data_IF_167952054486
#
_entry.id   IF_167952054486
#
_cell.length_a   1.000
_cell.length_b   1.000
_cell.length_c   1.000
_cell.angle_alpha   90.00
_cell.angle_beta   90.00
_cell.angle_gamma   90.00
#
_symmetry.space_group_name_H-M   'P 1'
#
loop_
_entity.id
_entity.type
_entity.pdbx_description
1 polymer ?
#
# COMPACT_ATOMS: atom_id res chain seq x y z
N UNK A 1 9.18 15.86 -5.45
CA UNK A 1 8.39 16.45 -7.03
C UNK A 1 7.18 14.85 -6.87
N UNK A 2 5.73 15.61 -7.13
CA UNK A 2 4.72 15.14 -7.47
C UNK A 2 4.47 14.68 -9.23
N UNK A 3 4.30 13.45 -9.30
CA UNK A 3 3.85 13.45 -10.92
C UNK A 3 2.30 12.77 -10.66
N UNK A 4 1.49 13.25 -11.52
CA UNK A 4 -0.13 12.56 -11.59
C UNK A 4 0.05 11.61 -13.01
N UNK A 5 0.03 9.99 -12.37
CA UNK A 5 -0.43 9.23 -13.57
C UNK A 5 -2.19 8.92 -13.48
N UNK A 6 -2.34 8.03 -14.86
CA UNK A 6 -3.86 7.82 -14.82
C UNK A 6 -3.77 6.05 -15.17
N UNK A 7 -4.58 5.49 -14.33
CA UNK A 7 -5.26 4.51 -14.75
C UNK A 7 -5.50 3.88 -16.15
N UNK A 8 -5.69 2.66 -16.41
CA UNK A 8 -6.58 2.59 -17.87
C UNK A 8 -7.85 2.53 -17.73
N UNK A 9 -8.47 2.53 -17.00
CA UNK A 9 -9.90 2.82 -16.81
C UNK A 9 -10.21 4.61 -16.12
N UNK A 10 -9.27 5.08 -16.12
CA UNK A 10 -9.36 6.81 -16.04
C UNK A 10 -9.34 6.94 -14.75
N UNK A 11 -9.27 6.08 -13.61
CA UNK A 11 -8.33 6.85 -11.81
C UNK A 11 -7.20 7.48 -12.55
N UNK A 12 -7.32 8.77 -11.69
CA UNK A 12 -5.99 9.83 -11.36
C UNK A 12 -5.41 9.44 -9.87
N UNK A 13 -4.11 9.43 -9.98
CA UNK A 13 -3.14 9.17 -9.02
C UNK A 13 -2.43 10.21 -8.77
N UNK A 14 -2.12 10.99 -7.62
CA UNK A 14 -0.71 11.45 -7.62
C UNK A 14 0.40 10.35 -6.94
N UNK A 15 1.31 10.52 -6.95
CA UNK A 15 2.77 9.50 -6.69
C UNK A 15 3.45 10.59 -5.53
N UNK A 16 3.56 10.38 -4.41
CA UNK A 16 4.48 10.97 -3.90
C UNK A 16 5.45 10.00 -3.36
N UNK A 17 7.18 10.70 -3.36
CA UNK A 17 7.81 9.91 -2.88
C UNK A 17 8.86 9.97 -4.36
N UNK A 18 9.86 8.84 -4.57
CA UNK A 18 10.94 8.50 -5.18
C UNK A 18 9.71 8.20 -7.09
N UNK A 19 9.23 8.98 -8.21
CA UNK A 19 8.58 8.43 -9.04
C UNK A 19 9.79 6.97 -10.18
N UNK A 20 10.63 7.28 -9.93
CA UNK A 20 11.85 6.69 -10.47
C UNK A 20 11.92 5.48 -10.34
N UNK A 21 11.28 4.73 -8.94
CA UNK A 21 11.01 3.66 -8.58
C UNK A 21 9.57 3.32 -9.49
N UNK A 22 8.91 3.39 -9.89
CA UNK A 22 7.48 3.23 -11.14
C UNK A 22 7.82 2.96 -12.48
N UNK A 23 8.71 1.73 -12.30
CA UNK A 23 9.58 1.54 -14.25
C UNK A 23 8.00 0.77 -14.33
N UNK A 24 8.16 0.79 -15.94
CA UNK A 24 6.98 0.69 -16.77
C UNK A 24 6.27 -0.42 -16.37
N UNK A 25 6.92 -1.80 -16.04
CA UNK A 25 6.16 -2.97 -15.44
C UNK A 25 5.64 -3.11 -14.41
N UNK A 26 5.62 -2.12 -13.10
CA UNK A 26 5.32 -1.64 -11.87
C UNK A 26 3.85 -0.87 -12.11
N UNK A 27 4.15 0.14 -13.34
CA UNK A 27 3.32 1.40 -13.60
C UNK A 27 2.14 0.25 -13.83
N UNK A 28 2.45 -1.02 -14.76
CA UNK A 28 1.32 -1.48 -15.06
C UNK A 28 0.61 -2.36 -13.71
N UNK A 29 1.07 -2.92 -13.00
CA UNK A 29 0.75 -3.67 -11.84
C UNK A 29 -0.34 -2.97 -11.20
N UNK A 30 0.45 -1.23 -10.65
CA UNK A 30 -0.42 -0.38 -10.09
C UNK A 30 -1.87 0.20 -10.68
N UNK A 31 -1.56 -0.03 -11.76
CA UNK A 31 -2.70 0.99 -12.81
C UNK A 31 -3.86 -0.65 -12.93
N UNK A 32 -2.86 -1.89 -13.07
CA UNK A 32 -3.83 -2.64 -12.73
C UNK A 32 -4.84 -3.07 -11.66
N UNK A 33 -3.76 -2.99 -10.36
CA UNK A 33 -4.56 -2.97 -9.02
C UNK A 33 -5.65 -2.24 -8.98
N UNK A 34 -5.28 -0.74 -9.29
CA UNK A 34 -5.98 0.40 -8.32
C UNK A 34 -7.21 0.71 -9.47
N UNK A 35 -7.49 -0.45 -10.65
CA UNK A 35 -8.88 -0.86 -11.20
C UNK A 35 -9.43 -1.79 -10.81
N UNK A 36 -9.02 -2.46 -9.95
CA UNK A 36 -9.70 -3.67 -9.61
C UNK A 36 -10.57 -3.73 -8.58
N UNK A 37 -10.54 -2.68 -7.57
CA UNK A 37 -11.31 -2.32 -6.67
C UNK A 37 -11.73 -1.03 -6.54
N UNK A 38 -12.82 0.19 -6.30
CA UNK A 38 -12.56 1.07 -6.73
C UNK A 38 -12.72 2.00 -5.04
N UNK A 39 -12.41 0.54 -3.91
CA UNK A 39 -12.53 1.54 -2.61
C UNK A 39 -10.30 1.42 -2.10
N UNK A 40 -10.00 1.17 -3.27
CA UNK A 40 -8.75 1.03 -2.84
C UNK A 40 -8.03 2.66 -2.85
N UNK A 41 -8.12 3.15 -2.12
CA UNK A 41 -7.43 4.59 -1.90
C UNK A 41 -6.50 5.08 -2.06
N UNK A 42 -5.30 3.98 -1.89
CA UNK A 42 -3.77 4.29 -2.12
C UNK A 42 -3.30 3.00 -2.43
N UNK A 43 -1.63 2.88 -3.17
CA UNK A 43 -0.67 1.74 -3.31
C UNK A 43 -0.02 2.12 -2.99
N UNK A 44 1.07 1.24 -2.46
CA UNK A 44 2.27 1.70 -1.67
C UNK A 44 3.54 0.69 -2.58
N UNK A 45 4.86 1.08 -2.40
CA UNK A 45 5.40 0.07 -2.86
C UNK A 45 6.04 -0.02 -1.60
N UNK A 46 6.63 -1.06 -1.45
CA UNK A 46 7.17 -1.99 0.10
C UNK A 46 8.34 -2.97 -0.28
N UNK A 47 9.49 -2.73 0.35
CA UNK A 47 10.60 -3.47 -0.12
C UNK A 47 10.35 -5.10 1.47
N UNK A 48 10.31 -5.44 1.11
CA UNK A 48 10.67 -6.80 2.27
C UNK A 48 11.83 -8.44 1.50
N UNK A 49 12.03 -9.02 2.45
CA UNK A 49 13.26 -9.47 2.30
C UNK A 49 12.89 -10.83 1.85
N UNK A 50 11.41 -11.19 1.93
CA UNK A 50 11.49 -12.17 0.98
C UNK A 50 9.98 -12.30 -0.04
N UNK A 51 9.21 -12.00 0.23
CA UNK A 51 8.03 -11.73 -0.71
C UNK A 51 7.97 -10.64 -1.96
N UNK A 52 7.59 -11.49 -3.23
CA UNK A 52 7.56 -10.49 -4.33
C UNK A 52 6.16 -10.56 -5.12
N UNK A 53 6.30 -9.49 -5.67
CA UNK A 53 4.97 -9.43 -6.14
C UNK A 53 3.11 -9.80 -5.70
N UNK A 54 3.36 -9.59 -4.48
CA UNK A 54 2.49 -9.60 -3.75
C UNK A 54 1.36 -8.67 -3.19
N UNK A 55 0.21 -8.51 -3.55
CA UNK A 55 -0.69 -7.35 -2.52
C UNK A 55 -0.90 -7.61 -1.33
N UNK A 56 -0.28 -6.91 -0.19
CA UNK A 56 -1.41 -7.02 1.01
C UNK A 56 -1.76 -5.55 1.27
N UNK A 57 -2.92 -6.05 2.09
CA UNK A 57 -4.00 -4.82 2.14
C UNK A 57 -3.26 -4.53 3.72
N UNK A 58 -3.46 -2.92 3.98
CA UNK A 58 -2.40 -2.34 4.71
C UNK A 58 -3.37 -1.18 5.89
N UNK A 59 -3.15 -0.83 6.98
CA UNK A 59 -3.79 0.27 7.73
C UNK A 59 -3.32 1.19 7.53
N UNK A 60 -2.36 1.38 6.65
CA UNK A 60 -1.45 2.96 6.38
C UNK A 60 -1.05 2.52 4.75
N UNK A 61 -0.59 3.49 4.42
CA UNK A 61 0.41 3.53 3.42
C UNK A 61 1.98 3.55 3.93
N UNK A 62 2.98 3.23 3.11
CA UNK A 62 4.38 3.14 3.29
C UNK A 62 5.39 2.57 2.75
N UNK A 63 6.77 2.83 2.78
CA UNK A 63 7.86 3.39 1.83
C UNK A 63 8.19 3.92 1.14
N UNK A 64 8.93 3.96 0.27
CA UNK A 64 9.47 4.70 -0.94
C UNK A 64 8.33 5.43 -1.85
N UNK A 65 7.54 4.53 -2.18
CA UNK A 65 6.45 5.42 -3.39
C UNK A 65 5.22 5.43 -2.49
N UNK A 66 4.40 6.20 -2.54
CA UNK A 66 2.53 6.17 -2.37
C UNK A 66 2.52 6.75 -4.02
N UNK A 67 1.12 6.04 -4.56
CA UNK A 67 -0.03 6.52 -5.36
C UNK A 67 -1.11 6.57 -4.80
N UNK A 68 -1.93 7.96 -4.84
CA UNK A 68 -3.17 7.86 -3.58
C UNK A 68 -3.93 8.50 -5.04
N UNK A 69 -5.21 7.86 -4.81
CA UNK A 69 -6.28 8.18 -5.66
C UNK A 69 -6.97 9.27 -5.22
N UNK A 70 -6.69 10.26 -6.30
CA UNK A 70 -7.43 12.05 -6.02
C UNK A 70 -8.89 12.18 -6.35
N UNK A 71 -9.58 10.65 -7.23
CA UNK A 71 -11.16 10.72 -8.26
C UNK A 71 -11.94 10.75 -6.75
N UNK A 72 -11.30 10.44 -5.27
CA UNK A 72 -11.67 9.97 -3.99
C UNK A 72 -12.03 11.49 -3.60
N UNK A 73 -12.05 12.96 -4.20
CA UNK A 73 -12.19 13.93 -3.41
C UNK A 73 -13.77 13.97 -2.60
N UNK A 74 -14.63 13.65 -3.59
CA UNK A 74 -16.41 14.12 -3.21
C UNK A 74 -16.31 13.02 -1.94
N UNK A 75 -15.60 12.13 -1.58
CA UNK A 75 -15.91 10.80 -0.41
C UNK A 75 -15.14 11.73 0.38
N UNK A 76 -14.20 11.73 0.16
CA UNK A 76 -13.05 11.60 1.16
C UNK A 76 -12.19 13.35 1.91
N UNK A 77 -12.49 14.00 1.20
CA UNK A 77 -12.58 15.72 0.89
C UNK A 77 -11.13 15.88 -0.50
N UNK A 78 -11.23 16.88 -0.25
CA UNK A 78 -10.23 17.76 -0.53
C UNK A 78 -8.19 17.18 -0.12
N UNK A 79 -7.60 16.90 -1.45
CA UNK A 79 -6.14 16.45 -0.93
C UNK A 79 -5.27 17.65 -1.40
N UNK A 80 -4.23 18.06 -0.57
CA UNK A 80 -3.02 18.86 -0.92
C UNK A 80 -2.01 17.69 -0.73
N UNK A 81 -1.59 17.85 -1.79
CA UNK A 81 0.05 16.59 -2.18
C UNK A 81 1.00 17.31 -1.20
N UNK A 82 1.02 18.72 -1.71
CA UNK A 82 2.24 19.06 -1.15
C UNK A 82 2.31 19.62 0.65
N UNK A 83 1.73 19.29 1.56
CA UNK A 83 1.35 19.11 2.30
C UNK A 83 1.28 17.88 2.99
N UNK A 84 2.49 17.52 4.08
CA UNK A 84 2.53 16.02 4.75
C UNK A 84 1.14 16.13 5.87
N UNK A 85 1.00 16.87 6.16
CA UNK A 85 0.11 17.09 7.40
C UNK A 85 -1.75 17.16 6.53
N UNK A 86 -1.77 17.36 5.23
CA UNK A 86 -2.78 16.99 5.05
C UNK A 86 -2.95 15.80 4.07
N UNK A 87 -2.10 15.52 3.83
CA UNK A 87 -1.87 14.13 3.13
C UNK A 87 -2.34 12.55 3.96
N UNK A 88 -1.72 13.15 5.36
CA UNK A 88 -2.08 12.05 6.55
C UNK A 88 -2.99 12.37 6.73
N UNK A 89 -3.76 13.60 7.34
CA UNK A 89 -5.44 13.73 7.36
C UNK A 89 -6.14 12.96 6.10
N UNK A 90 -6.23 13.37 4.58
CA UNK A 90 -6.68 12.84 3.76
C UNK A 90 -6.47 11.22 3.94
N UNK A 91 -5.19 10.78 4.14
CA UNK A 91 -5.70 9.31 4.22
C UNK A 91 -6.04 8.59 5.49
N UNK A 92 -6.01 9.14 6.78
CA UNK A 92 -6.60 8.46 7.84
C UNK A 92 -8.62 8.86 7.39
N UNK A 93 -8.86 10.04 7.11
CA UNK A 93 -10.23 10.24 6.62
C UNK A 93 -10.25 8.98 5.69
N UNK A 94 -9.90 8.47 5.10
CA UNK A 94 -10.49 7.57 3.69
C UNK A 94 -10.22 6.24 4.49
N UNK A 95 -9.43 5.69 5.49
CA UNK A 95 -9.73 4.75 6.05
C UNK A 95 -10.99 4.65 6.54
N UNK A 96 -11.26 5.30 7.69
CA UNK A 96 -12.62 6.03 8.20
C UNK A 96 -13.74 6.20 7.80
N UNK A 97 -13.42 6.04 6.11
CA UNK A 97 -14.50 5.86 5.46
C UNK A 97 -14.81 4.47 4.55
N UNK A 98 -14.19 3.81 5.16
CA UNK A 98 -13.91 2.31 4.56
C UNK A 98 -13.41 1.76 3.35
N UNK A 99 -12.58 2.91 2.92
CA UNK A 99 -11.55 2.90 1.81
C UNK A 99 -9.85 2.13 2.11
N UNK A 100 -9.94 1.98 1.39
CA UNK A 100 -8.22 1.24 2.45
C UNK A 100 -7.03 1.26 1.74
N UNK A 101 -6.09 0.86 2.20
CA UNK A 101 -4.39 0.93 1.36
C UNK A 101 -3.77 -0.37 0.93
N UNK A 102 -3.34 -0.46 0.18
CA UNK A 102 -2.29 -1.81 -0.32
C UNK A 102 -1.05 -1.49 -0.48
N UNK A 103 -0.08 -2.29 -0.22
CA UNK A 103 1.35 -2.71 -0.43
C UNK A 103 1.48 -3.62 -1.34
N UNK A 104 2.45 -3.21 -2.58
CA UNK A 104 2.45 -4.30 -2.74
C UNK A 104 4.30 -4.38 -2.88
N UNK A 105 4.37 -5.75 -2.08
CA UNK A 105 5.40 -6.11 -1.73
C UNK A 105 6.81 -6.56 -2.95
N UNK A 106 8.08 -5.99 -2.63
CA UNK A 106 8.69 -6.49 -3.50
C UNK A 106 10.29 -6.77 -2.37
N UNK A 107 11.48 -7.21 -3.42
CA UNK A 107 12.60 -7.64 -2.89
C UNK A 107 13.60 -6.91 -3.93
N UNK A 108 13.07 -5.84 -4.61
CA UNK A 108 14.41 -5.27 -5.61
C UNK A 108 14.98 -4.43 -4.78
N UNK A 109 16.45 -4.16 -4.84
CA UNK A 109 17.39 -3.48 -3.87
C UNK A 109 17.34 -2.17 -4.26
N UNK A 110 16.43 -1.61 -5.45
CA UNK A 110 16.27 -0.33 -5.79
C UNK A 110 15.42 0.34 -5.11
N UNK A 111 14.20 -0.40 -4.31
CA UNK A 111 13.36 -0.28 -3.41
C UNK A 111 13.84 -0.28 -1.93
N UNK A 112 14.58 -1.19 -1.64
CA UNK A 112 15.01 -1.46 -0.62
C UNK A 112 15.98 -0.59 0.20
N UNK A 113 17.06 0.87 -0.65
CA UNK A 113 17.73 1.56 -0.40
C UNK A 113 17.23 2.92 -0.74
N UNK A 114 15.91 2.98 -1.40
CA UNK A 114 15.61 4.09 -1.73
C UNK A 114 14.73 4.83 -0.34
N UNK A 115 14.83 6.23 0.01
CA UNK A 115 14.72 6.90 0.80
C UNK A 115 12.64 6.68 1.11
N UNK A 116 12.37 6.33 2.91
CA UNK A 116 10.73 5.79 2.87
C UNK A 116 10.38 7.55 2.66
N UNK A 117 9.24 7.50 1.79
CA UNK A 117 8.60 8.73 1.77
C UNK A 117 7.86 8.30 2.89
N UNK A 118 7.42 7.52 3.58
CA UNK A 118 6.20 7.13 5.05
C UNK A 118 7.30 6.04 5.94
N UNK A 119 7.17 5.93 6.53
CA UNK A 119 7.02 4.98 7.75
C UNK A 119 5.61 3.87 7.78
N UNK A 120 5.84 3.03 8.50
CA UNK A 120 4.85 1.60 8.15
C UNK A 120 3.92 2.37 9.24
N UNK A 121 2.55 2.11 9.77
CA UNK A 121 2.09 2.44 11.01
C UNK A 121 2.13 1.58 12.03
N UNK A 122 2.12 2.08 13.14
CA UNK A 122 2.23 1.28 14.27
C UNK A 122 1.61 -0.13 14.48
N UNK A 123 -0.09 0.17 13.49
CA UNK A 123 -0.91 -1.16 13.90
C UNK A 123 -0.01 -2.37 12.74
N UNK A 124 0.24 -1.83 11.81
CA UNK A 124 1.05 -2.22 10.58
C UNK A 124 2.06 -3.38 10.79
N UNK A 125 2.90 -2.87 11.98
CA UNK A 125 4.20 -3.12 12.77
C UNK A 125 3.68 -3.92 13.56
N UNK A 126 2.83 -4.18 14.46
CA UNK A 126 2.21 -4.77 15.42
C UNK A 126 1.87 -6.06 14.99
N UNK A 127 0.58 -5.82 13.90
CA UNK A 127 0.56 -7.49 13.42
C UNK A 127 1.39 -8.13 12.05
N UNK A 128 2.58 -7.52 12.06
CA UNK A 128 4.17 -7.80 11.54
C UNK A 128 4.31 -9.16 12.23
N UNK A 129 4.54 -8.58 13.33
CA UNK A 129 5.69 -9.13 14.91
C UNK A 129 4.60 -9.96 15.26
N UNK A 130 3.10 -10.10 15.24
CA UNK A 130 2.01 -11.35 15.51
C UNK A 130 2.51 -12.71 14.85
N UNK A 131 2.85 -13.77 15.53
CA UNK A 131 2.83 -14.77 14.72
C UNK A 131 1.42 -15.60 14.02
N UNK A 132 0.25 -14.98 14.79
CA UNK A 132 -1.00 -15.78 14.45
C UNK A 132 -1.51 -14.45 13.27
N UNK A 133 -0.89 -13.83 13.03
CA UNK A 133 -1.35 -12.74 12.05
C UNK A 133 -1.21 -13.10 11.12
N UNK A 134 -1.85 -13.22 9.62
CA UNK A 134 -1.58 -13.01 7.67
C UNK A 134 -0.76 -12.42 7.69
N UNK A 135 -0.09 -10.97 8.03
CA UNK A 135 0.91 -9.97 7.70
C UNK A 135 2.16 -10.48 8.12
N UNK A 136 2.02 -11.20 9.16
CA UNK A 136 3.61 -11.88 9.97
C UNK A 136 3.92 -13.14 8.33
N UNK A 137 2.59 -13.93 8.39
CA UNK A 137 3.12 -14.84 7.47
C UNK A 137 3.65 -14.19 6.08
N UNK A 138 2.98 -13.44 5.14
CA UNK A 138 3.69 -12.43 4.18
C UNK A 138 4.44 -11.25 4.34
N UNK A 139 4.83 -11.18 5.44
CA UNK A 139 6.09 -10.49 5.64
C UNK A 139 7.46 -10.71 6.02
N UNK A 140 7.55 -12.33 7.03
CA UNK A 140 8.34 -12.77 7.58
C UNK A 140 7.94 -14.39 6.73
N UNK A 141 8.31 -14.87 5.77
CA UNK A 141 8.20 -16.39 5.06
C UNK A 141 8.10 -17.62 5.88
N UNK A 142 6.95 -17.53 6.31
CA UNK A 142 6.71 -18.82 7.00
C UNK A 142 6.35 -19.78 5.80
N UNK A 143 7.45 -20.71 5.66
CA UNK A 143 7.21 -21.68 4.76
C UNK A 143 6.35 -22.99 5.87
N UNK A 144 5.13 -23.36 5.44
CA UNK A 144 5.07 -24.30 6.46
C UNK A 144 5.55 -25.70 6.07
N UNK A 145 5.74 -26.61 7.18
CA UNK A 145 6.63 -27.85 7.34
C UNK A 145 5.11 -28.34 6.63
N UNK A 146 5.38 -29.77 5.79
CA UNK A 146 4.08 -29.89 4.73
C UNK A 146 3.82 -30.56 6.05
N UNK A 147 2.36 -31.10 6.48
CA UNK A 147 1.49 -31.59 7.35
C UNK A 147 0.52 -31.19 8.00
N UNK A 148 0.63 -29.35 8.39
CA UNK A 148 -0.41 -28.60 9.10
C UNK A 148 -1.10 -27.63 8.72
N UNK A 149 -2.26 -27.87 8.76
CA UNK A 149 -2.95 -26.87 7.87
C UNK A 149 -3.60 -25.52 9.05
N UNK A 150 -2.88 -24.62 8.80
CA UNK A 150 -3.18 -23.91 9.61
C UNK A 150 -4.23 -22.24 9.60
N UNK A 151 -5.41 -22.63 9.57
CA UNK A 151 -5.96 -21.58 9.13
C UNK A 151 -6.11 -19.99 10.06
N UNK A 152 -5.81 -18.90 9.37
CA UNK A 152 -6.05 -17.83 10.21
C UNK A 152 -7.47 -16.75 9.71
N UNK A 153 -7.71 -16.73 10.37
CA UNK A 153 -9.24 -15.48 10.14
C UNK A 153 -9.12 -14.46 10.93
N UNK A 154 -9.03 -13.14 9.93
CA UNK A 154 -8.64 -11.85 10.72
C UNK A 154 -10.50 -11.01 10.13
N UNK A 155 -10.72 -10.79 11.48
CA UNK A 155 -12.04 -10.03 11.24
C UNK A 155 -12.09 -8.70 11.60
N UNK A 156 -12.51 -7.53 10.51
CA UNK A 156 -12.11 -6.42 10.84
C UNK A 156 -13.79 -5.87 10.36
N UNK A 157 -14.47 -5.07 11.83
CA UNK A 157 -15.16 -4.60 12.01
C UNK A 157 -15.72 -3.66 11.35
N UNK A 158 -17.49 -3.01 11.15
CA UNK A 158 -17.39 -1.48 10.55
C UNK A 158 -17.79 -1.05 11.62
#
# INVERSE_FOLDING_TARGET
MNEVIRSRRGRTLAVIGDPALLTMDRLAEFTSRIDSDPRIASLSLVAVPTSTGQWLRAAGPAGPLLAIATDLEDLVGPLDVDDAAAVEGWLTRASERGLWHDWWMTKDADVAHAEAARAPIQVDIVEADDPSSSRHRALRAYAPKAGRLTVTVDVTWL
#
